data_IF_089546022539
#
_entry.id   IF_089546022539
#
_cell.length_a   1.000
_cell.length_b   1.000
_cell.length_c   1.000
_cell.angle_alpha   90.00
_cell.angle_beta   90.00
_cell.angle_gamma   90.00
#
_symmetry.space_group_name_H-M   'P 1'
#
loop_
_entity.id
_entity.type
_entity.pdbx_description
1 polymer ?
#
# COMPACT_ATOMS: atom_id res chain seq x y z
N UNK A 1 28.45 -25.17 -25.63
CA UNK A 1 29.50 -24.42 -26.72
C UNK A 1 29.19 -24.63 -28.01
N UNK A 2 29.13 -23.07 -28.67
CA UNK A 2 28.94 -23.41 -30.08
C UNK A 2 29.88 -23.51 -30.73
N UNK A 3 30.55 -24.22 -31.60
CA UNK A 3 31.88 -24.79 -31.81
C UNK A 3 31.78 -23.11 -33.17
N UNK A 4 32.91 -22.55 -33.35
CA UNK A 4 33.66 -21.64 -34.11
C UNK A 4 33.52 -22.32 -35.70
N UNK A 5 32.26 -21.68 -36.50
CA UNK A 5 32.94 -22.26 -38.01
C UNK A 5 33.85 -22.19 -38.52
N UNK A 6 34.53 -23.50 -39.03
CA UNK A 6 35.87 -22.78 -39.52
C UNK A 6 36.33 -23.14 -41.30
N UNK A 7 34.72 -22.65 -41.83
CA UNK A 7 34.43 -22.33 -43.59
C UNK A 7 33.95 -22.00 -44.07
N UNK A 8 33.62 -20.91 -44.66
CA UNK A 8 32.83 -19.88 -45.31
C UNK A 8 32.03 -20.76 -45.98
N UNK A 9 31.85 -22.07 -46.40
CA UNK A 9 30.46 -22.49 -46.72
C UNK A 9 29.45 -23.03 -45.46
N UNK A 10 30.20 -23.21 -44.09
CA UNK A 10 29.53 -23.73 -42.98
C UNK A 10 28.88 -22.79 -42.24
N UNK A 11 29.34 -22.03 -42.31
CA UNK A 11 28.92 -20.59 -42.19
C UNK A 11 27.60 -19.90 -43.62
N UNK A 12 27.51 -20.30 -44.88
CA UNK A 12 26.70 -20.04 -45.49
C UNK A 12 25.73 -21.24 -45.48
N UNK A 13 25.77 -22.08 -44.78
CA UNK A 13 24.87 -23.19 -44.70
C UNK A 13 23.90 -22.74 -43.41
N UNK A 14 24.44 -22.64 -42.39
CA UNK A 14 24.14 -22.31 -41.37
C UNK A 14 23.00 -20.84 -41.51
N UNK A 15 23.74 -19.81 -42.18
CA UNK A 15 22.44 -19.00 -42.47
C UNK A 15 21.51 -19.15 -43.46
N UNK A 16 21.73 -20.33 -44.53
CA UNK A 16 20.32 -20.40 -45.11
C UNK A 16 19.53 -21.33 -43.94
N UNK A 17 19.75 -21.89 -42.85
CA UNK A 17 18.70 -22.83 -41.98
C UNK A 17 17.99 -21.70 -41.04
N UNK A 18 19.13 -20.72 -40.78
CA UNK A 18 18.29 -19.59 -39.72
C UNK A 18 17.45 -18.73 -40.68
N UNK A 19 17.71 -18.84 -41.95
CA UNK A 19 16.63 -18.03 -42.53
C UNK A 19 15.25 -18.50 -42.71
N UNK A 20 15.18 -20.23 -43.03
CA UNK A 20 14.46 -21.10 -42.91
C UNK A 20 13.71 -21.12 -41.35
N UNK A 21 13.75 -20.93 -40.24
CA UNK A 21 13.93 -20.81 -39.48
C UNK A 21 13.08 -19.55 -39.03
N UNK A 22 13.56 -18.40 -39.51
CA UNK A 22 13.42 -16.69 -39.18
C UNK A 22 11.57 -17.23 -40.14
N UNK A 23 11.68 -17.46 -41.12
CA UNK A 23 10.48 -17.44 -41.95
C UNK A 23 9.18 -18.11 -40.96
N UNK A 24 9.44 -19.74 -40.70
CA UNK A 24 8.76 -20.33 -39.93
C UNK A 24 8.23 -19.53 -38.30
N UNK A 25 9.03 -18.39 -37.88
CA UNK A 25 9.03 -17.66 -36.82
C UNK A 25 7.68 -16.55 -37.33
N UNK A 26 8.32 -16.13 -38.40
CA UNK A 26 7.39 -15.25 -38.58
C UNK A 26 5.85 -15.52 -39.46
N UNK A 27 5.67 -16.38 -39.18
CA UNK A 27 4.45 -17.19 -39.91
C UNK A 27 4.20 -17.65 -38.81
N UNK A 28 4.55 -17.82 -37.54
CA UNK A 28 3.51 -18.05 -36.39
C UNK A 28 3.34 -17.11 -35.47
N UNK A 29 4.02 -15.93 -35.84
CA UNK A 29 3.84 -14.65 -35.58
C UNK A 29 2.39 -14.22 -35.89
N UNK A 30 3.07 -14.37 -36.87
CA UNK A 30 1.59 -13.80 -38.37
C UNK A 30 0.08 -14.26 -37.12
N UNK A 31 0.33 -15.87 -37.39
CA UNK A 31 -0.77 -16.78 -36.69
C UNK A 31 -1.75 -15.74 -35.07
N UNK A 32 -0.66 -15.82 -34.67
CA UNK A 32 -0.32 -15.62 -32.98
C UNK A 32 -1.35 -14.51 -32.96
N UNK A 33 -1.16 -13.09 -34.15
CA UNK A 33 -1.44 -11.68 -33.92
C UNK A 33 -2.93 -11.86 -34.89
N UNK A 34 -3.02 -12.82 -35.52
CA UNK A 34 -4.46 -13.22 -36.11
C UNK A 34 -5.72 -13.50 -35.24
N UNK A 35 -4.68 -14.90 -34.03
CA UNK A 35 -5.89 -15.18 -32.67
C UNK A 35 -5.51 -14.74 -31.70
N UNK A 36 -5.06 -13.64 -32.21
CA UNK A 36 -4.90 -12.23 -30.63
C UNK A 36 -5.90 -11.59 -30.70
N UNK A 37 -6.07 -10.95 -32.10
CA UNK A 37 -7.10 -9.89 -32.52
C UNK A 37 -9.12 -10.82 -32.15
N UNK A 38 -9.02 -12.18 -33.20
CA UNK A 38 -10.18 -12.72 -32.69
C UNK A 38 -10.21 -13.26 -31.52
N UNK A 39 -9.45 -13.25 -30.53
CA UNK A 39 -9.77 -13.41 -28.80
C UNK A 39 -10.14 -12.10 -28.03
N UNK A 40 -9.62 -10.94 -28.81
CA UNK A 40 -9.66 -9.95 -28.47
C UNK A 40 -11.31 -8.84 -28.97
N UNK A 41 -11.89 -9.68 -30.05
CA UNK A 41 -13.57 -9.26 -30.61
C UNK A 41 -14.38 -10.28 -29.91
N UNK A 42 -14.07 -11.63 -29.67
CA UNK A 42 -14.48 -12.10 -28.59
C UNK A 42 -14.92 -11.61 -27.33
N UNK A 43 -13.68 -11.18 -26.71
CA UNK A 43 -13.93 -10.66 -25.14
C UNK A 43 -14.20 -9.05 -25.07
N UNK A 44 -14.38 -8.47 -26.03
CA UNK A 44 -15.32 -7.74 -25.99
C UNK A 44 -16.79 -7.56 -26.47
N UNK A 45 -17.01 -8.59 -27.63
CA UNK A 45 -18.26 -9.47 -27.65
C UNK A 45 -18.93 -9.63 -26.52
N UNK A 46 -18.29 -10.47 -25.69
CA UNK A 46 -18.45 -11.28 -24.07
C UNK A 46 -18.77 -10.13 -23.26
N UNK A 47 -18.03 -9.48 -22.86
CA UNK A 47 -18.01 -8.32 -21.72
C UNK A 47 -19.55 -7.45 -22.22
N UNK A 48 -19.75 -7.37 -23.59
CA UNK A 48 -21.01 -6.05 -23.58
C UNK A 48 -22.09 -6.76 -23.83
N UNK A 49 -22.45 -8.46 -23.96
CA UNK A 49 -23.22 -9.44 -24.15
C UNK A 49 -23.83 -9.26 -21.92
N UNK A 50 -22.55 -9.49 -21.37
CA UNK A 50 -22.84 -9.39 -19.82
C UNK A 50 -22.97 -8.16 -19.48
N UNK A 51 -22.83 -7.01 -19.56
CA UNK A 51 -23.28 -5.83 -19.23
C UNK A 51 -24.30 -5.71 -19.25
N UNK A 52 -25.14 -5.77 -21.06
CA UNK A 52 -26.66 -5.48 -21.44
C UNK A 52 -27.33 -6.76 -19.89
N UNK A 53 -26.55 -7.94 -19.86
CA UNK A 53 -28.09 -8.53 -19.13
C UNK A 53 -27.75 -8.12 -17.73
N UNK A 54 -26.96 -8.11 -17.37
CA UNK A 54 -27.07 -6.74 -15.97
C UNK A 54 -27.80 -6.38 -16.00
N UNK A 55 -27.67 -5.46 -16.48
CA UNK A 55 -28.47 -3.97 -16.57
C UNK A 55 -30.07 -4.58 -16.38
N UNK A 56 -30.72 -5.62 -17.33
CA UNK A 56 -31.85 -5.84 -17.86
C UNK A 56 -31.97 -7.05 -16.13
N UNK A 57 -31.05 -7.66 -15.47
CA UNK A 57 -31.46 -8.08 -14.67
C UNK A 57 -31.82 -7.33 -13.18
N UNK A 58 -31.26 -6.03 -13.36
CA UNK A 58 -31.38 -4.97 -12.35
C UNK A 58 -32.59 -4.55 -12.58
N UNK A 59 -33.02 -4.25 -13.63
CA UNK A 59 -34.06 -4.10 -14.32
C UNK A 59 -35.61 -4.49 -13.90
N UNK A 60 -35.22 -5.82 -13.90
CA UNK A 60 -36.10 -7.00 -13.72
C UNK A 60 -36.61 -7.08 -11.82
N UNK A 61 -34.89 -6.99 -11.30
CA UNK A 61 -35.06 -6.89 -9.91
C UNK A 61 -36.07 -5.71 -9.22
N UNK A 62 -35.90 -4.44 -9.90
CA UNK A 62 -36.64 -3.23 -9.56
C UNK A 62 -38.17 -3.20 -9.76
N UNK A 63 -38.00 -3.79 -10.68
CA UNK A 63 -40.03 -3.70 -10.93
C UNK A 63 -40.48 -5.10 -10.39
N UNK A 64 -39.91 -6.40 -9.99
CA UNK A 64 -40.21 -7.28 -8.56
C UNK A 64 -40.75 -6.83 -7.65
N UNK A 65 -39.57 -5.99 -6.95
CA UNK A 65 -39.66 -4.96 -5.58
C UNK A 65 -41.05 -4.12 -5.79
N UNK A 66 -40.93 -3.78 -6.80
CA UNK A 66 -42.14 -2.48 -6.93
C UNK A 66 -43.98 -2.96 -7.26
N UNK A 67 -43.70 -4.37 -7.73
CA UNK A 67 -44.75 -5.30 -7.62
C UNK A 67 -45.30 -6.02 -6.09
N UNK A 68 -44.10 -6.33 -5.71
CA UNK A 68 -44.23 -6.67 -4.56
C UNK A 68 -45.23 -5.82 -2.96
N UNK A 69 -44.61 -4.66 -3.48
CA UNK A 69 -44.77 -3.39 -2.64
C UNK A 69 -46.62 -3.24 -2.82
N UNK A 70 -46.76 -3.15 -4.46
CA UNK A 70 -47.98 -2.40 -4.82
C UNK A 70 -48.44 -3.58 -4.35
N UNK A 71 -48.92 -4.82 -4.64
CA UNK A 71 -49.86 -5.84 -4.40
C UNK A 71 -49.45 -6.50 -3.03
N UNK A 72 -49.71 -5.70 -1.60
CA UNK A 72 -49.64 -5.75 -0.10
C UNK A 72 -51.42 -6.02 0.11
N UNK A 73 -51.71 -6.78 -0.86
CA UNK A 73 -53.25 -7.38 -0.67
C UNK A 73 -53.40 -8.79 -0.35
N UNK A 74 -54.30 -9.04 0.68
CA UNK A 74 -54.02 -10.34 0.79
C UNK A 74 -54.50 -11.98 -0.02
N UNK A 75 -54.22 -11.94 -1.35
CA UNK A 75 -54.95 -12.61 -2.43
C UNK A 75 -53.98 -12.83 -3.52
N UNK A 76 -52.68 -13.15 -3.07
CA UNK A 76 -51.76 -13.48 -3.70
C UNK A 76 -51.82 -15.42 -3.48
N UNK A 77 -51.68 -15.82 -4.60
CA UNK A 77 -51.86 -17.30 -4.22
C UNK A 77 -50.80 -17.83 -3.86
N UNK A 78 -50.19 -19.20 -3.13
CA UNK A 78 -49.48 -19.30 -2.73
C UNK A 78 -48.62 -19.72 -3.83
N UNK A 79 -48.95 -20.62 -5.10
CA UNK A 79 -48.39 -20.17 -6.10
C UNK A 79 -47.42 -19.22 -6.86
N UNK A 80 -47.72 -18.02 -6.86
CA UNK A 80 -47.28 -17.02 -7.40
C UNK A 80 -45.91 -16.59 -6.47
N UNK A 81 -45.82 -16.66 -5.24
CA UNK A 81 -45.04 -16.05 -3.89
C UNK A 81 -43.78 -17.64 -4.37
N UNK A 82 -44.54 -18.47 -4.74
CA UNK A 82 -43.30 -19.77 -4.74
C UNK A 82 -42.55 -19.40 -6.21
N UNK A 83 -43.45 -18.82 -7.11
CA UNK A 83 -42.72 -18.48 -8.68
C UNK A 83 -42.01 -17.57 -8.54
N UNK A 84 -42.19 -16.46 -7.74
CA UNK A 84 -41.39 -15.20 -7.53
C UNK A 84 -39.78 -15.60 -6.14
N UNK A 85 -39.78 -16.28 -5.65
CA UNK A 85 -38.75 -16.76 -5.11
C UNK A 85 -38.09 -17.48 -6.07
N UNK A 86 -38.62 -18.53 -6.82
CA UNK A 86 -38.07 -19.10 -8.22
C UNK A 86 -36.96 -17.80 -9.20
N UNK A 87 -37.33 -16.87 -9.38
CA UNK A 87 -37.29 -16.06 -9.98
C UNK A 87 -36.13 -15.03 -9.52
N UNK A 88 -36.02 -14.79 -8.18
CA UNK A 88 -35.56 -14.45 -7.08
C UNK A 88 -33.72 -15.08 -6.69
N UNK A 89 -33.83 -16.67 -6.65
CA UNK A 89 -32.91 -17.62 -6.41
C UNK A 89 -31.99 -17.58 -8.18
N UNK A 90 -33.13 -17.39 -9.14
CA UNK A 90 -32.49 -17.46 -10.36
C UNK A 90 -31.91 -16.35 -11.12
N UNK A 91 -32.21 -14.98 -10.49
CA UNK A 91 -31.28 -13.77 -10.48
C UNK A 91 -30.47 -13.55 -9.50
N UNK A 92 -30.17 -14.24 -8.42
CA UNK A 92 -29.03 -14.26 -7.86
C UNK A 92 -28.20 -15.47 -8.39
N UNK A 93 -28.21 -16.75 -8.96
CA UNK A 93 -27.40 -17.91 -9.60
C UNK A 93 -26.55 -17.04 -10.76
N UNK A 94 -27.78 -16.38 -11.48
CA UNK A 94 -27.39 -15.75 -12.97
C UNK A 94 -26.21 -14.59 -12.47
N UNK A 95 -26.52 -13.59 -11.53
CA UNK A 95 -25.54 -12.30 -10.69
C UNK A 95 -23.91 -13.13 -10.28
N UNK A 96 -24.14 -14.60 -10.00
CA UNK A 96 -22.78 -15.14 -9.41
C UNK A 96 -22.61 -15.94 -10.74
N UNK A 97 -23.24 -16.93 -11.77
CA UNK A 97 -22.38 -16.75 -13.19
C UNK A 97 -21.78 -16.02 -13.74
N UNK A 98 -22.27 -14.51 -14.15
CA UNK A 98 -21.56 -13.42 -14.71
C UNK A 98 -20.59 -12.86 -14.11
N UNK A 99 -20.43 -13.41 -12.36
CA UNK A 99 -19.67 -12.68 -11.83
C UNK A 99 -17.98 -13.40 -12.27
N UNK A 100 -18.43 -14.57 -12.42
CA UNK A 100 -17.63 -15.57 -12.72
C UNK A 100 -16.63 -15.46 -14.23
N UNK A 101 -17.93 -15.49 -15.01
CA UNK A 101 -17.59 -14.81 -16.52
C UNK A 101 -16.87 -13.95 -16.72
N UNK A 102 -17.10 -12.84 -15.68
CA UNK A 102 -16.35 -11.46 -16.02
C UNK A 102 -14.94 -11.49 -15.18
N UNK A 103 -14.22 -12.97 -14.61
CA UNK A 103 -13.21 -13.09 -14.21
C UNK A 103 -12.13 -13.52 -14.78
N UNK A 104 -13.38 -14.03 -16.30
CA UNK A 104 -12.01 -14.63 -17.34
C UNK A 104 -12.00 -13.41 -18.58
N UNK A 105 -12.43 -12.29 -18.08
CA UNK A 105 -12.71 -11.27 -19.19
C UNK A 105 -11.40 -10.11 -18.67
N UNK A 106 -10.06 -9.64 -19.46
CA UNK A 106 -9.67 -8.70 -19.59
C UNK A 106 -10.34 -7.02 -18.84
N UNK A 107 -9.53 -6.66 -17.65
CA UNK A 107 -10.21 -5.75 -17.59
C UNK A 107 -9.74 -4.71 -17.99
N UNK A 108 -10.39 -3.22 -18.29
CA UNK A 108 -9.60 -2.23 -18.37
C UNK A 108 -9.19 -1.59 -17.36
N UNK A 109 -7.75 -1.31 -17.66
CA UNK A 109 -6.82 -1.04 -16.94
C UNK A 109 -7.71 0.70 -16.25
N UNK A 110 -7.42 1.17 -15.07
CA UNK A 110 -7.76 2.50 -14.51
C UNK A 110 -6.52 2.81 -15.15
N UNK A 111 -7.16 4.65 -15.06
CA UNK A 111 -6.21 5.57 -15.93
C UNK A 111 -4.73 5.62 -15.09
N UNK A 112 -4.30 5.42 -14.04
CA UNK A 112 -2.86 4.89 -12.91
C UNK A 112 -2.14 3.57 -13.28
N UNK A 113 -3.41 2.67 -13.49
CA UNK A 113 -2.30 1.43 -14.04
C UNK A 113 -1.84 1.26 -15.54
N UNK A 114 -2.15 1.89 -16.90
CA UNK A 114 -2.63 2.16 -17.80
C UNK A 114 -1.17 3.42 -17.96
N UNK A 115 -1.28 4.55 -17.31
CA UNK A 115 0.28 5.29 -17.00
C UNK A 115 1.41 4.97 -16.56
N UNK A 116 1.37 3.79 -15.78
CA UNK A 116 2.35 3.15 -14.99
C UNK A 116 2.65 1.51 -15.57
N UNK A 117 1.94 0.83 -15.65
CA UNK A 117 2.58 -0.62 -16.04
C UNK A 117 2.51 -0.22 -18.21
N UNK A 118 1.15 0.24 -18.58
CA UNK A 118 1.02 0.45 -19.74
C UNK A 118 -0.32 -0.39 -20.06
N UNK A 119 -0.46 -0.84 -21.31
CA UNK A 119 -1.57 -2.17 -21.66
C UNK A 119 -1.53 -3.12 -20.98
N UNK A 120 -1.61 -3.45 -19.45
CA UNK A 120 -1.41 -4.68 -19.28
C UNK A 120 -2.92 -5.58 -19.63
N UNK A 121 -2.98 -6.34 -20.25
CA UNK A 121 -4.24 -7.25 -20.05
C UNK A 121 -4.49 -8.20 -18.80
N UNK A 122 -4.78 -8.04 -17.81
CA UNK A 122 -4.69 -9.14 -16.66
C UNK A 122 -6.28 -10.10 -17.04
N UNK A 123 -5.98 -10.78 -16.95
CA UNK A 123 -7.13 -11.52 -16.83
C UNK A 123 -7.21 -12.77 -15.63
N UNK A 124 -8.40 -12.29 -14.47
CA UNK A 124 -8.52 -12.50 -13.30
C UNK A 124 -9.51 -13.94 -12.77
N UNK A 125 -8.71 -15.13 -12.97
CA UNK A 125 -9.23 -16.31 -13.31
C UNK A 125 -10.59 -16.98 -11.79
N UNK A 126 -10.49 -16.09 -10.79
CA UNK A 126 -11.62 -16.29 -9.72
C UNK A 126 -11.76 -15.25 -8.72
N UNK A 127 -12.65 -15.30 -8.15
CA UNK A 127 -13.42 -14.32 -7.00
C UNK A 127 -12.12 -14.18 -6.06
N UNK A 128 -11.07 -14.87 -5.63
CA UNK A 128 -9.89 -14.83 -4.88
C UNK A 128 -9.04 -13.74 -5.51
N UNK A 129 -8.82 -14.24 -6.74
CA UNK A 129 -7.87 -13.66 -7.51
C UNK A 129 -8.02 -12.12 -7.91
N UNK A 130 -9.17 -11.65 -7.90
CA UNK A 130 -9.79 -10.46 -8.25
C UNK A 130 -9.59 -9.86 -6.71
N UNK A 131 -9.64 -10.49 -5.59
CA UNK A 131 -9.68 -9.82 -3.96
C UNK A 131 -8.42 -9.43 -3.87
N UNK A 132 -7.36 -10.47 -4.12
CA UNK A 132 -5.90 -10.38 -4.10
C UNK A 132 -5.31 -9.12 -4.99
N UNK A 133 -5.92 -8.79 -6.49
CA UNK A 133 -5.34 -8.10 -7.60
C UNK A 133 -5.76 -6.22 -6.30
N UNK A 134 -6.87 -6.63 -5.81
CA UNK A 134 -7.30 -5.54 -5.70
C UNK A 134 -6.49 -4.94 -4.64
N UNK A 135 -6.10 -6.33 -3.13
CA UNK A 135 -5.53 -5.81 -2.24
C UNK A 135 -3.93 -5.33 -2.73
N UNK A 136 -3.29 -5.75 -3.55
CA UNK A 136 -2.13 -5.54 -4.32
C UNK A 136 -1.87 -4.20 -4.56
N UNK A 137 -3.19 -3.47 -5.58
CA UNK A 137 -3.14 -2.37 -5.87
C UNK A 137 -3.08 -1.56 -4.93
N UNK A 138 -4.12 -1.39 -4.03
CA UNK A 138 -3.85 -0.87 -2.68
C UNK A 138 -2.33 -0.47 -1.59
N UNK A 139 -2.11 -1.69 -1.70
CA UNK A 139 -1.01 -1.94 -0.67
C UNK A 139 0.25 -0.83 -2.15
N UNK A 140 0.32 -1.40 -3.62
CA UNK A 140 1.62 -0.26 -4.60
C UNK A 140 1.37 0.70 -4.04
N UNK A 141 -0.23 1.47 -3.80
CA UNK A 141 -0.69 3.06 -3.68
C UNK A 141 -0.14 3.54 -2.64
N UNK A 142 -0.83 2.63 -1.01
CA UNK A 142 -0.04 3.13 -0.23
C UNK A 142 1.50 3.37 0.10
N UNK A 143 2.32 2.49 -0.51
CA UNK A 143 3.43 2.69 -0.18
C UNK A 143 4.06 3.52 -1.17
N UNK A 144 3.57 3.92 -2.27
CA UNK A 144 3.41 4.88 -3.01
C UNK A 144 3.63 6.30 -2.29
N UNK A 145 2.51 6.47 -1.79
CA UNK A 145 2.31 7.64 -0.78
C UNK A 145 3.07 7.72 0.67
N UNK A 146 3.49 6.87 0.91
CA UNK A 146 4.57 6.42 2.26
C UNK A 146 5.54 7.26 1.66
N UNK A 147 6.42 6.98 -0.20
CA UNK A 147 7.50 7.11 -0.18
C UNK A 147 7.47 8.59 -0.76
N UNK A 148 6.05 9.30 -1.21
CA UNK A 148 5.80 10.44 -1.36
C UNK A 148 5.65 11.39 -0.12
N UNK A 149 4.98 11.22 0.91
CA UNK A 149 4.92 11.94 1.96
C UNK A 149 6.41 11.76 2.94
N UNK A 150 7.30 10.78 3.06
CA UNK A 150 8.39 10.62 3.82
C UNK A 150 10.02 11.51 2.70
N UNK A 151 10.10 11.40 1.55
CA UNK A 151 10.51 12.79 0.39
C UNK A 151 10.33 13.91 0.57
N UNK A 152 8.51 14.26 0.84
CA UNK A 152 8.25 15.44 0.91
C UNK A 152 8.99 16.25 2.36
N UNK A 153 8.80 15.12 3.39
CA UNK A 153 9.27 15.79 4.86
C UNK A 153 11.08 16.01 4.58
N UNK A 154 11.65 15.03 4.00
CA UNK A 154 12.87 15.10 3.88
C UNK A 154 13.29 17.02 2.79
N UNK A 155 13.03 16.43 2.40
CA UNK A 155 13.09 17.97 1.11
C UNK A 155 12.62 19.11 2.03
N UNK A 156 11.45 18.99 2.67
CA UNK A 156 11.09 20.27 3.62
C UNK A 156 12.31 20.73 4.82
N UNK A 157 12.88 19.34 5.30
CA UNK A 157 13.77 19.89 6.68
C UNK A 157 14.96 20.31 5.61
N UNK A 158 15.51 19.49 4.80
CA UNK A 158 16.70 19.89 4.13
C UNK A 158 16.67 22.04 3.54
N UNK A 159 15.47 22.17 3.07
CA UNK A 159 15.18 23.70 3.15
C UNK A 159 15.45 24.54 4.37
N UNK A 160 15.16 23.96 5.57
CA UNK A 160 14.68 24.68 6.31
C UNK A 160 16.18 24.61 6.90
N UNK A 161 17.02 23.35 6.78
CA UNK A 161 18.22 23.63 7.17
C UNK A 161 19.07 24.93 6.58
N UNK A 162 18.67 24.73 5.41
CA UNK A 162 19.24 25.86 4.22
C UNK A 162 18.92 27.24 4.78
N UNK A 163 17.74 27.38 5.22
CA UNK A 163 17.53 28.85 5.82
C UNK A 163 17.75 28.80 7.15
N UNK A 164 18.85 28.16 7.78
CA UNK A 164 19.41 28.47 9.29
C UNK A 164 19.17 27.86 10.50
N UNK A 165 17.85 26.86 10.29
CA UNK A 165 17.04 26.07 11.31
C UNK A 165 17.94 25.20 11.71
N UNK A 166 18.34 25.32 13.21
CA UNK A 166 19.06 24.49 14.13
C UNK A 166 18.03 23.20 14.43
N UNK A 167 17.73 22.34 13.19
CA UNK A 167 17.48 20.28 13.61
C UNK A 167 18.08 19.55 13.98
N UNK A 168 18.17 18.81 14.68
CA UNK A 168 18.64 17.76 15.13
C UNK A 168 19.13 17.18 14.16
N UNK A 169 20.24 16.93 14.02
CA UNK A 169 20.78 15.73 12.71
C UNK A 169 20.09 14.26 12.81
N UNK A 170 19.93 13.64 13.52
CA UNK A 170 19.30 12.49 13.78
C UNK A 170 17.91 12.84 13.24
N UNK A 171 17.32 13.48 13.98
CA UNK A 171 15.94 13.60 12.94
C UNK A 171 15.79 14.22 11.35
N UNK A 172 16.58 14.17 10.50
CA UNK A 172 16.83 14.66 9.33
C UNK A 172 17.32 13.03 9.48
N UNK A 173 18.11 12.49 9.29
CA UNK A 173 18.56 10.83 9.37
C UNK A 173 17.56 10.39 9.18
N UNK A 174 16.76 10.06 10.46
CA UNK A 174 15.54 8.92 10.28
C UNK A 174 14.45 9.36 9.13
N UNK A 175 14.19 10.46 8.61
CA UNK A 175 13.19 10.29 7.77
C UNK A 175 14.06 10.36 6.29
N UNK A 176 15.62 10.36 6.22
CA UNK A 176 15.78 9.46 4.88
C UNK A 176 15.72 7.75 5.35
N UNK A 177 16.65 7.23 6.21
CA UNK A 177 15.80 5.40 6.61
C UNK A 177 14.58 5.51 6.34
N UNK A 178 13.42 6.33 5.94
CA UNK A 178 12.24 5.96 6.51
C UNK A 178 11.96 6.06 5.14
N UNK A 179 12.82 6.94 4.38
CA UNK A 179 11.61 7.31 2.76
C UNK A 179 12.53 6.11 2.21
N UNK A 180 14.56 5.24 2.53
CA UNK A 180 14.51 4.13 2.05
C UNK A 180 13.61 3.21 2.39
N UNK A 181 13.47 2.89 3.71
CA UNK A 181 12.41 1.83 3.73
C UNK A 181 11.34 1.60 2.83
N UNK A 182 10.75 2.65 3.13
CA UNK A 182 9.18 2.31 2.25
C UNK A 182 9.26 2.44 0.80
N UNK A 183 10.49 2.78 0.25
CA UNK A 183 10.99 2.68 -1.29
C UNK A 183 11.35 1.14 -1.73
N UNK A 184 12.01 0.21 -0.58
CA UNK A 184 12.01 -0.92 0.05
C UNK A 184 10.92 -1.45 -1.13
N UNK A 185 10.52 -1.31 0.61
CA UNK A 185 8.15 -1.78 0.08
C UNK A 185 8.15 -1.87 -0.60
N UNK A 186 8.48 -0.67 -1.68
CA UNK A 186 7.53 -0.74 -2.89
C UNK A 186 8.16 -1.08 -3.68
N UNK A 187 9.28 -1.42 -3.69
CA UNK A 187 9.67 -2.55 -4.89
C UNK A 187 9.78 -4.06 -4.33
N UNK A 188 9.35 -4.21 -3.53
CA UNK A 188 8.99 -5.83 -2.63
C UNK A 188 8.51 -6.61 -3.54
N UNK A 189 8.99 -7.66 -4.26
CA UNK A 189 8.08 -8.37 -5.33
C UNK A 189 6.61 -9.08 -4.06
N UNK A 190 5.66 -9.50 -4.79
CA UNK A 190 4.57 -10.31 -3.88
C UNK A 190 5.26 -11.92 -4.48
N UNK A 191 5.06 -12.29 -2.91
CA UNK A 191 5.58 -13.68 -2.61
C UNK A 191 5.31 -13.84 -1.59
N UNK A 192 5.33 -15.00 -0.90
CA UNK A 192 4.90 -15.56 0.34
C UNK A 192 5.65 -14.90 1.45
N UNK A 193 7.01 -14.41 1.42
CA UNK A 193 7.44 -13.78 2.60
C UNK A 193 6.61 -12.00 2.68
N UNK A 194 6.48 -11.75 1.35
CA UNK A 194 6.12 -10.05 1.31
C UNK A 194 4.87 -10.08 2.40
N UNK A 195 3.44 -11.56 1.84
CA UNK A 195 2.45 -11.76 2.94
C UNK A 195 2.73 -11.76 4.13
N UNK A 196 3.13 -12.55 4.51
CA UNK A 196 3.76 -13.03 5.67
C UNK A 196 3.93 -11.45 6.77
N UNK A 197 4.61 -10.18 6.29
CA UNK A 197 5.57 -9.54 7.28
C UNK A 197 4.11 -8.05 7.04
N UNK A 198 3.18 -8.83 5.62
CA UNK A 198 2.32 -7.34 4.82
C UNK A 198 1.56 -6.61 6.27
N UNK A 199 1.01 -7.54 6.82
CA UNK A 199 -0.21 -7.40 8.18
C UNK A 199 0.38 -6.64 9.10
N UNK A 200 1.73 -6.89 9.11
CA UNK A 200 2.49 -6.57 10.51
C UNK A 200 2.66 -4.94 10.20
N UNK A 201 3.69 -4.94 8.90
CA UNK A 201 3.80 -3.84 8.48
C UNK A 201 2.67 -2.29 8.20
N UNK A 202 1.79 -2.98 7.76
CA UNK A 202 0.28 -2.06 7.89
C UNK A 202 -0.21 -1.83 9.46
N UNK A 203 -0.43 -3.07 10.19
CA UNK A 203 -0.89 -2.64 11.46
C UNK A 203 0.12 -1.65 12.01
N UNK A 204 1.66 -1.71 11.72
CA UNK A 204 2.38 -0.87 12.22
C UNK A 204 2.63 0.93 11.70
N UNK A 205 1.98 0.76 10.48
CA UNK A 205 2.03 1.82 9.69
C UNK A 205 0.67 3.14 10.44
N UNK A 206 -0.41 2.20 10.85
CA UNK A 206 -1.76 2.65 10.73
C UNK A 206 -1.58 3.08 12.17
N UNK A 207 -0.82 2.19 13.60
CA UNK A 207 -0.47 3.16 14.58
C UNK A 207 0.39 4.46 14.89
N UNK A 208 1.98 3.60 13.66
CA UNK A 208 2.69 4.89 13.25
C UNK A 208 1.41 6.93 13.00
N UNK A 209 1.33 6.59 12.33
CA UNK A 209 -0.15 7.61 11.81
C UNK A 209 -0.67 7.84 13.18
N UNK A 210 -1.43 7.15 14.22
CA UNK A 210 -1.84 7.74 15.21
C UNK A 210 -0.88 8.27 16.31
N UNK A 211 0.47 7.92 16.29
CA UNK A 211 1.49 8.73 17.14
C UNK A 211 1.33 9.57 16.66
N UNK A 212 1.36 10.04 15.40
CA UNK A 212 1.89 11.26 14.56
C UNK A 212 1.05 11.95 14.81
N UNK A 213 -0.06 11.59 14.62
CA UNK A 213 -1.65 12.68 14.73
C UNK A 213 -1.56 13.30 16.69
N UNK A 214 -1.23 12.39 17.39
CA UNK A 214 -1.19 13.07 18.68
C UNK A 214 -0.17 13.70 19.33
N UNK A 215 1.53 13.31 18.52
CA UNK A 215 2.50 14.29 18.18
C UNK A 215 1.68 15.94 17.91
N UNK A 216 1.45 15.75 16.74
CA UNK A 216 0.63 16.91 15.72
C UNK A 216 -0.49 17.77 16.80
N UNK A 217 -0.78 17.55 17.09
CA UNK A 217 -1.65 18.16 18.35
C UNK A 217 -0.86 18.73 19.40
N UNK A 218 -0.09 17.95 19.76
CA UNK A 218 0.59 18.15 20.98
C UNK A 218 1.83 19.84 20.54
N UNK A 219 2.58 19.69 19.24
CA UNK A 219 3.03 20.49 18.82
C UNK A 219 2.81 21.52 18.33
N UNK A 220 0.97 21.39 17.75
CA UNK A 220 0.27 22.66 17.44
C UNK A 220 -0.09 23.22 18.76
N UNK A 221 -0.52 22.90 20.21
CA UNK A 221 -0.69 23.33 21.31
C UNK A 221 0.55 23.88 21.96
N UNK A 222 1.74 23.43 21.32
CA UNK A 222 2.80 24.11 21.92
C UNK A 222 3.08 25.58 21.28
N UNK A 223 3.12 25.45 20.08
CA UNK A 223 3.22 26.73 19.42
C UNK A 223 1.99 27.48 19.46
N UNK A 224 0.81 27.44 19.77
CA UNK A 224 -0.37 28.27 19.54
C UNK A 224 0.31 29.05 21.12
N UNK A 225 0.72 28.44 22.11
CA UNK A 225 1.05 28.94 23.52
C UNK A 225 2.06 30.15 23.47
N UNK A 226 3.24 28.92 22.84
CA UNK A 226 4.46 29.94 22.32
C UNK A 226 4.07 31.27 21.82
N UNK A 227 3.48 31.43 20.70
CA UNK A 227 3.00 32.62 20.04
C UNK A 227 2.14 33.87 20.97
N UNK A 228 1.28 33.22 21.77
CA UNK A 228 0.48 33.82 22.85
C UNK A 228 1.43 34.20 23.57
N UNK A 229 2.49 33.85 23.95
CA UNK A 229 3.34 34.36 25.31
C UNK A 229 4.55 35.15 24.45
N UNK A 230 4.56 35.28 22.93
CA UNK A 230 5.72 36.10 22.45
C UNK A 230 4.83 38.15 22.18
N UNK A 231 3.17 37.84 22.16
CA UNK A 231 2.97 39.06 22.09
C UNK A 231 2.43 39.63 23.37
N UNK A 232 2.75 38.81 24.61
CA UNK A 232 2.53 39.60 26.14
C UNK A 232 4.02 40.22 26.45
N UNK A 233 3.91 41.33 26.96
CA UNK A 233 5.23 42.07 27.66
C UNK A 233 5.17 41.27 29.42
N UNK A 234 4.61 40.56 29.84
CA UNK A 234 4.68 40.24 31.44
C UNK A 234 4.82 38.68 31.00
N UNK A 235 6.23 38.22 31.05
CA UNK A 235 6.52 37.01 30.72
C UNK A 235 6.92 35.98 31.88
N UNK A 236 6.98 36.02 32.97
CA UNK A 236 7.78 35.54 34.21
C UNK A 236 6.95 34.70 34.97
N UNK A 237 5.56 34.66 34.99
CA UNK A 237 5.28 33.86 35.76
C UNK A 237 4.51 32.97 35.29
N UNK A 238 4.17 33.03 33.18
CA UNK A 238 3.04 32.27 32.20
C UNK A 238 4.64 31.06 31.85
N UNK A 239 5.88 31.96 31.67
CA UNK A 239 6.85 30.38 31.20
C UNK A 239 7.08 29.06 32.28
N UNK A 240 7.16 29.24 33.36
CA UNK A 240 7.05 28.37 34.58
C UNK A 240 5.49 27.43 34.33
N UNK A 241 4.53 28.04 33.98
CA UNK A 241 3.10 27.26 33.94
C UNK A 241 2.91 26.62 32.27
N UNK A 242 3.87 27.18 30.99
CA UNK A 242 4.01 26.57 30.12
C UNK A 242 5.22 25.77 29.65
N UNK A 243 5.94 25.84 30.84
CA UNK A 243 7.28 24.56 30.81
C UNK A 243 6.33 22.73 31.41
N UNK A 244 5.47 23.71 32.85
CA UNK A 244 4.97 22.03 33.08
C UNK A 244 4.06 22.11 32.25
N UNK A 245 3.08 22.17 31.59
CA UNK A 245 2.22 21.90 30.72
C UNK A 245 2.93 21.27 29.77
N UNK A 246 4.11 21.95 29.00
CA UNK A 246 4.71 20.86 27.59
C UNK A 246 5.54 19.45 28.63
N UNK A 247 5.83 19.57 29.70
CA UNK A 247 6.42 18.09 30.44
C UNK A 247 4.78 17.08 30.76
N UNK A 248 4.24 17.63 31.26
CA UNK A 248 2.91 16.67 30.81
C UNK A 248 2.27 16.30 29.72
N UNK A 249 2.33 16.96 28.62
CA UNK A 249 1.79 16.56 27.22
C UNK A 249 2.85 15.70 27.05
N UNK A 250 4.39 15.57 26.90
CA UNK A 250 5.34 14.82 26.78
C UNK A 250 5.39 13.94 27.47
N UNK A 251 5.05 13.68 28.70
CA UNK A 251 4.92 12.29 30.06
C UNK A 251 3.79 11.81 29.43
N UNK A 252 2.47 12.33 28.81
CA UNK A 252 1.43 11.76 28.60
C UNK A 252 1.95 10.87 26.81
N UNK A 253 2.61 11.62 25.91
CA UNK A 253 3.17 10.78 25.08
C UNK A 253 3.86 9.83 24.95
N UNK A 254 4.63 9.56 25.99
CA UNK A 254 6.19 8.65 26.36
C UNK A 254 5.77 7.58 25.96
N UNK A 255 4.93 6.62 26.50
CA UNK A 255 4.02 5.33 26.05
C UNK A 255 3.92 4.78 24.76
N UNK A 256 3.33 5.97 24.72
CA UNK A 256 2.89 5.71 23.15
C UNK A 256 3.91 5.89 21.86
N UNK A 257 5.46 6.49 22.38
CA UNK A 257 6.40 6.61 21.93
C UNK A 257 7.41 5.44 22.09
N UNK A 258 7.53 4.78 23.08
CA UNK A 258 8.36 3.41 23.27
C UNK A 258 7.50 2.68 22.90
N UNK A 259 6.50 2.30 23.14
CA UNK A 259 5.64 1.03 22.40
C UNK A 259 5.71 1.05 21.02
N UNK A 260 5.80 2.41 19.94
CA UNK A 260 6.07 1.76 18.92
C UNK A 260 7.72 1.80 18.69
N UNK A 261 8.58 2.28 19.43
CA UNK A 261 9.62 1.87 19.32
C UNK A 261 10.11 0.20 19.49
N UNK A 262 9.76 -0.26 20.08
CA UNK A 262 9.33 -1.47 20.63
C UNK A 262 9.24 -2.40 19.33
N UNK A 263 8.03 -2.05 18.94
CA UNK A 263 7.11 -2.44 17.56
C UNK A 263 8.57 -1.97 16.33
N UNK A 264 9.30 -1.31 16.19
CA UNK A 264 10.21 -1.17 15.08
C UNK A 264 11.08 -2.33 15.63
N UNK A 265 11.62 -2.23 16.79
CA UNK A 265 12.45 -3.97 17.34
C UNK A 265 11.97 -4.82 16.74
N UNK A 266 10.18 -5.05 16.88
CA UNK A 266 10.06 -6.72 16.64
C UNK A 266 9.69 -6.66 14.88
N UNK A 267 9.24 -5.39 14.59
CA UNK A 267 9.63 -5.73 13.01
C UNK A 267 10.66 -5.97 12.46
N UNK A 268 11.69 -5.68 13.07
CA UNK A 268 13.12 -6.29 12.95
C UNK A 268 13.76 -7.28 12.98
N UNK A 269 13.55 -7.60 14.58
CA UNK A 269 13.69 -9.36 14.60
C UNK A 269 12.99 -10.31 13.87
N UNK A 270 11.61 -9.90 13.53
CA UNK A 270 10.73 -10.68 12.39
C UNK A 270 11.37 -10.85 11.07
N UNK A 271 11.51 -9.72 10.86
CA UNK A 271 12.50 -9.70 9.24
C UNK A 271 13.83 -10.40 9.31
N UNK A 272 14.75 -10.40 10.03
CA UNK A 272 15.79 -11.63 10.68
C UNK A 272 15.69 -12.63 10.66
N UNK A 273 14.72 -13.37 11.20
CA UNK A 273 14.01 -14.31 11.45
C UNK A 273 13.14 -14.88 9.90
N UNK A 274 12.81 -14.19 9.16
CA UNK A 274 12.44 -14.27 8.02
C UNK A 274 13.69 -14.82 7.06
N UNK A 275 14.39 -13.71 7.02
CA UNK A 275 15.75 -13.76 6.34
C UNK A 275 16.54 -15.06 6.62
N UNK A 276 16.61 -15.56 7.59
CA UNK A 276 17.25 -17.10 7.80
C UNK A 276 16.29 -18.22 7.19
N UNK A 277 15.63 -17.94 6.80
CA UNK A 277 14.34 -19.21 5.98
C UNK A 277 15.67 -19.68 4.83
N UNK A 278 15.34 -20.63 4.25
CA UNK A 278 16.18 -20.88 3.02
C UNK A 278 15.81 -21.13 1.51
N UNK A 279 13.96 -20.77 1.68
CA UNK A 279 13.63 -20.03 0.86
C UNK A 279 13.79 -18.33 0.51
N UNK A 280 14.01 -17.85 1.41
CA UNK A 280 14.61 -16.24 1.48
C UNK A 280 16.08 -15.85 0.30
N UNK A 281 14.90 -15.53 -1.16
CA UNK A 281 16.23 -15.06 -2.22
C UNK A 281 15.66 -13.81 -1.54
N UNK A 282 14.94 -12.93 -1.36
CA UNK A 282 14.51 -10.97 -1.68
C UNK A 282 15.65 -10.43 0.00
N UNK A 283 16.41 -9.91 -1.08
CA UNK A 283 17.62 -8.87 -0.29
C UNK A 283 16.67 -7.76 0.51
N UNK A 284 15.19 -7.46 -0.04
CA UNK A 284 14.54 -6.21 0.51
C UNK A 284 14.21 -6.80 2.15
N UNK A 285 14.14 -8.09 2.37
CA UNK A 285 13.72 -8.75 4.34
C UNK A 285 14.72 -8.13 4.40
N UNK A 286 16.40 -8.06 4.11
CA UNK A 286 17.07 -7.77 4.74
C UNK A 286 17.72 -6.41 5.16
N UNK A 287 17.08 -5.72 4.43
CA UNK A 287 17.17 -3.87 4.03
C UNK A 287 16.17 -3.49 5.26
N UNK A 288 14.92 -3.74 4.98
CA UNK A 288 13.55 -3.57 5.72
C UNK A 288 14.24 -3.60 7.12
N UNK A 289 14.84 -4.96 7.50
CA UNK A 289 15.33 -5.22 9.09
C UNK A 289 16.30 -4.45 9.45
N UNK A 290 17.11 -4.26 8.63
CA UNK A 290 18.48 -2.83 9.30
C UNK A 290 17.87 -1.82 9.21
N UNK A 291 17.20 -1.48 7.80
CA UNK A 291 16.06 -0.03 8.39
C UNK A 291 15.75 0.17 9.78
N UNK A 292 14.45 -0.89 10.15
CA UNK A 292 13.68 -1.30 11.33
C UNK A 292 14.52 -1.06 12.52
N UNK A 293 16.03 -2.12 12.73
CA UNK A 293 17.08 -1.62 13.44
C UNK A 293 17.30 -0.44 13.87
N UNK A 294 17.78 0.09 12.66
CA UNK A 294 18.81 1.78 12.60
C UNK A 294 17.40 2.58 13.16
N UNK A 295 15.97 2.40 12.68
CA UNK A 295 15.32 3.58 13.51
C UNK A 295 14.87 3.57 14.82
N UNK A 296 14.85 2.16 14.98
CA UNK A 296 14.77 1.61 16.67
C UNK A 296 15.89 2.08 17.55
N UNK A 297 16.67 1.86 17.33
CA UNK A 297 18.11 2.44 18.16
C UNK A 297 18.37 3.96 18.41
N UNK A 298 17.93 4.80 16.97
CA UNK A 298 18.27 6.08 17.17
C UNK A 298 16.66 6.63 18.04
N UNK A 299 15.55 5.80 17.46
CA UNK A 299 14.54 6.70 18.38
C UNK A 299 14.49 6.21 19.35
N UNK A 300 14.51 5.29 20.27
CA UNK A 300 14.97 4.69 21.21
C UNK A 300 15.91 5.61 22.03
N UNK A 301 16.93 5.87 21.76
CA UNK A 301 18.30 6.70 22.52
C UNK A 301 17.78 7.76 22.44
N UNK A 302 17.37 8.33 21.32
CA UNK A 302 17.01 10.24 21.15
C UNK A 302 16.03 10.07 22.45
N UNK A 303 14.82 9.52 22.48
CA UNK A 303 13.86 9.50 23.68
C UNK A 303 14.22 9.50 25.17
N UNK A 304 14.69 8.32 25.36
CA UNK A 304 15.83 7.96 26.61
C UNK A 304 16.43 9.33 26.85
N UNK A 305 17.43 10.16 25.64
CA UNK A 305 18.32 10.82 26.38
C UNK A 305 17.40 12.22 26.87
N UNK A 306 16.75 12.25 25.78
CA UNK A 306 15.19 13.65 26.35
C UNK A 306 14.66 13.52 27.90
N UNK A 307 14.12 12.33 28.04
CA UNK A 307 13.87 11.89 29.39
C UNK A 307 14.72 11.97 30.78
N UNK A 308 16.14 11.51 30.15
CA UNK A 308 17.08 11.65 31.26
C UNK A 308 17.77 13.14 31.56
N UNK A 309 17.35 13.80 30.96
CA UNK A 309 18.08 15.49 30.46
C UNK A 309 16.99 16.25 31.31
N UNK A 310 15.85 15.77 30.79
CA UNK A 310 14.29 16.44 31.83
C UNK A 310 14.43 15.72 33.53
N UNK A 311 15.33 14.40 33.91
CA UNK A 311 14.96 14.41 34.88
C UNK A 311 16.05 14.55 35.39
N UNK A 312 17.51 14.96 35.32
CA UNK A 312 18.43 15.82 35.84
C UNK A 312 18.11 17.25 36.14
N UNK A 313 17.49 17.84 34.93
CA UNK A 313 17.16 19.29 35.45
C UNK A 313 16.26 19.79 36.73
N UNK A 314 15.47 18.74 36.48
CA UNK A 314 14.19 19.06 37.70
C UNK A 314 14.75 18.27 39.28
N UNK A 315 15.72 17.35 39.66
CA UNK A 315 16.58 17.59 40.53
C UNK A 315 17.41 18.28 41.06
N UNK A 316 18.47 19.41 39.57
CA UNK A 316 18.76 20.34 39.97
C UNK A 316 18.29 21.35 40.48
N UNK A 317 17.05 21.96 39.92
CA UNK A 317 15.94 22.70 40.64
C UNK A 317 15.63 22.13 41.79
N UNK A 318 15.48 21.14 42.34
CA UNK A 318 14.47 20.83 43.48
C UNK A 318 15.72 21.15 44.77
N UNK A 319 17.33 21.15 44.32
CA UNK A 319 18.48 21.40 45.27
C UNK A 319 18.80 22.98 45.33
N UNK A 320 18.37 23.18 44.14
CA UNK A 320 18.09 24.79 44.58
C UNK A 320 17.65 25.87 44.75
N UNK A 321 15.88 24.93 45.64
CA UNK A 321 15.31 25.65 46.30
C UNK A 321 15.61 25.27 47.99
#
# INVERSE_FOLDING_TARGET
MLSTPSDFSECFREWEDLEKDFHQIQDAHRLYKQKLEEVTKLQDSCSGAIARQRKKLKELTSSLEECKQNNSTPTISSETENSIAEIEDSIKDRADAFFEMEAFLPKKNGLYLTLVLGNVNVTLLNKQAKFAYKDEVLDALFNFLLVWYYCTLTIRESILISNGSRIKGWWVFHHYVSTFLSGVMLTWPEGTLYQMFRNQFLSYNLYQSFVQFLQYYYQSGCLYRLRALGERHNMDLTVEGFQSWMWRGLTFLLPFLFFGHFWQLYNSMTLFKMFQLPECKEWQVLMCGCSYMVLFMGNFFTTLGVVYQKYMNNQDKSKSI
#
